data_IF_025724052118
#
_entry.id   IF_025724052118
#
_cell.length_a   1.000
_cell.length_b   1.000
_cell.length_c   1.000
_cell.angle_alpha   90.00
_cell.angle_beta   90.00
_cell.angle_gamma   90.00
#
_symmetry.space_group_name_H-M   'P 1'
#
loop_
_entity.id
_entity.type
_entity.pdbx_description
1 polymer ?
#
# COMPACT_ATOMS: atom_id res chain seq x y z
N UNK A 1 -9.50 9.34 -3.35
CA UNK A 1 -9.49 8.35 -3.79
C UNK A 1 -8.34 7.82 -4.90
N UNK A 2 -8.10 6.28 -4.51
CA UNK A 2 -6.64 5.72 -5.01
C UNK A 2 -6.96 5.21 -6.41
N UNK A 3 -6.26 5.23 -7.69
CA UNK A 3 -6.43 4.30 -8.42
C UNK A 3 -6.51 2.88 -8.46
N UNK A 4 -6.93 1.99 -9.14
CA UNK A 4 -7.06 0.75 -8.83
C UNK A 4 -5.87 0.18 -8.54
N UNK A 5 -4.85 0.55 -9.81
CA UNK A 5 -3.64 -0.70 -9.12
C UNK A 5 -2.83 0.01 -8.07
N UNK A 6 -3.07 1.21 -8.02
CA UNK A 6 -2.48 1.65 -6.48
C UNK A 6 -3.22 0.93 -5.19
N UNK A 7 -4.70 0.66 -5.27
CA UNK A 7 -5.01 0.65 -4.25
C UNK A 7 -4.75 -1.01 -3.96
N UNK A 8 -4.74 -2.04 -4.76
CA UNK A 8 -4.46 -3.24 -4.54
C UNK A 8 -3.37 -3.37 -4.59
N UNK A 9 -2.16 -2.43 -4.81
CA UNK A 9 -0.77 -2.77 -4.36
C UNK A 9 -0.42 -1.86 -2.60
N UNK A 10 -1.46 -1.12 -2.75
CA UNK A 10 -1.48 -1.17 -1.04
C UNK A 10 -2.34 -2.42 0.03
N UNK A 11 -3.17 -2.97 -0.41
CA UNK A 11 -4.04 -4.30 -0.36
C UNK A 11 -2.74 -5.67 0.39
N UNK A 12 -2.09 -5.54 -1.04
CA UNK A 12 -0.83 -6.47 -0.70
C UNK A 12 0.15 -6.24 0.36
N UNK A 13 0.47 -4.24 0.20
CA UNK A 13 1.43 -4.63 1.69
C UNK A 13 1.15 -4.46 2.48
N UNK A 14 -0.41 -4.32 2.58
CA UNK A 14 -0.98 -4.50 4.00
C UNK A 14 -0.82 -5.78 4.60
N UNK A 15 -1.23 -6.44 3.52
CA UNK A 15 -1.27 -7.62 4.09
C UNK A 15 0.28 -8.58 4.45
N UNK A 16 1.06 -8.14 3.88
CA UNK A 16 2.89 -8.49 4.17
C UNK A 16 2.94 -7.71 5.80
N UNK A 17 2.42 -6.67 5.38
CA UNK A 17 2.62 -6.04 7.09
C UNK A 17 2.14 -6.49 8.24
N UNK A 18 0.89 -6.96 8.34
CA UNK A 18 -0.21 -7.48 8.92
C UNK A 18 0.54 -9.19 9.31
N UNK A 19 1.07 -9.96 8.34
CA UNK A 19 1.48 -11.16 8.41
C UNK A 19 2.53 -10.79 9.32
N UNK A 20 3.44 -9.71 9.37
CA UNK A 20 4.50 -9.52 10.14
C UNK A 20 4.75 -9.18 11.64
N UNK A 21 2.80 -9.04 12.10
CA UNK A 21 2.44 -8.68 13.03
C UNK A 21 2.35 -7.39 13.13
N UNK A 22 2.50 -6.29 12.31
CA UNK A 22 2.24 -5.01 12.57
C UNK A 22 1.06 -4.71 12.91
N UNK A 23 0.56 -3.46 13.85
CA UNK A 23 -0.58 -2.99 13.98
C UNK A 23 -1.50 -2.75 12.79
N UNK A 24 -2.51 -2.67 12.27
CA UNK A 24 -3.69 -2.63 11.24
C UNK A 24 -3.40 -1.02 10.96
N UNK A 25 -3.78 -0.22 11.70
CA UNK A 25 -3.37 1.50 11.47
C UNK A 25 -2.44 1.75 10.82
N UNK A 26 -1.46 1.02 11.63
CA UNK A 26 0.15 1.37 11.47
C UNK A 26 0.57 0.46 9.67
N UNK A 27 -0.17 -0.59 9.38
CA UNK A 27 0.42 -1.32 8.49
C UNK A 27 -0.54 -0.79 7.29
N UNK A 28 -1.86 -0.29 7.41
CA UNK A 28 -2.36 0.71 6.45
C UNK A 28 -1.88 1.69 5.82
N UNK A 29 -1.75 2.41 6.59
CA UNK A 29 -0.97 4.04 6.19
C UNK A 29 0.30 4.06 5.86
N UNK A 30 1.41 2.67 6.19
CA UNK A 30 2.21 2.64 5.77
C UNK A 30 2.31 1.84 3.97
N UNK A 31 1.54 1.33 3.96
CA UNK A 31 0.89 0.06 2.80
C UNK A 31 0.54 1.51 1.92
N UNK A 32 -0.53 2.70 2.15
CA UNK A 32 -1.05 3.91 1.33
C UNK A 32 0.41 4.24 0.53
N UNK A 33 1.15 4.69 2.03
CA UNK A 33 2.33 5.40 1.16
C UNK A 33 3.32 5.04 0.17
N UNK A 34 3.42 3.48 0.43
CA UNK A 34 4.68 2.64 -0.29
C UNK A 34 3.74 2.48 -1.36
N UNK A 35 2.18 2.11 -1.72
CA UNK A 35 1.63 2.23 -2.65
C UNK A 35 1.65 3.18 -3.89
N UNK A 36 1.50 4.44 -3.24
CA UNK A 36 1.75 5.80 -3.86
C UNK A 36 3.07 6.22 -4.56
N UNK A 37 4.39 5.67 -3.89
CA UNK A 37 5.55 5.74 -4.37
C UNK A 37 6.13 4.40 -5.31
N UNK A 38 5.41 3.26 -4.87
CA UNK A 38 5.49 2.31 -6.37
C UNK A 38 5.01 3.01 -7.50
N UNK A 39 3.71 3.54 -7.50
CA UNK A 39 2.87 4.17 -8.58
C UNK A 39 3.55 4.97 -9.34
N UNK A 40 4.18 6.26 -8.32
CA UNK A 40 5.28 7.12 -9.08
C UNK A 40 6.25 6.41 -9.85
N UNK A 41 6.61 5.43 -9.71
CA UNK A 41 7.95 4.81 -9.77
C UNK A 41 7.64 4.02 -10.93
N UNK A 42 6.16 3.80 -11.58
CA UNK A 42 5.76 2.82 -12.43
C UNK A 42 4.92 4.18 -13.38
N UNK A 43 5.06 5.25 -13.21
CA UNK A 43 4.30 5.79 -14.38
C UNK A 43 2.66 5.81 -14.19
N UNK A 44 2.21 5.39 -13.14
CA UNK A 44 0.84 5.16 -12.74
C UNK A 44 0.35 6.40 -11.92
N UNK A 45 -0.64 7.22 -12.95
CA UNK A 45 -1.19 8.44 -12.54
C UNK A 45 -3.06 8.47 -11.75
#
# INVERSE_FOLDING_TARGET
HLPEPVRLKAIEIANALLADGMDEGRAIRIAIAKAKEWAQHHGIS
#
